data_IF_471460671225
#
_entry.id   IF_471460671225
#
_cell.length_a   1.000
_cell.length_b   1.000
_cell.length_c   1.000
_cell.angle_alpha   90.00
_cell.angle_beta   90.00
_cell.angle_gamma   90.00
#
_symmetry.space_group_name_H-M   'P 1'
#
loop_
_entity.id
_entity.type
_entity.pdbx_description
1 polymer ?
#
# COMPACT_ATOMS: atom_id res chain seq x y z
N UNK A 1 -50.44 18.58 -7.46
CA UNK A 1 -48.58 18.26 -7.94
C UNK A 1 -48.16 17.99 -6.49
N UNK A 2 -48.20 17.86 -5.23
CA UNK A 2 -47.58 17.07 -3.96
C UNK A 2 -47.03 16.38 -3.78
N UNK A 3 -47.06 15.20 -4.57
CA UNK A 3 -47.04 13.48 -4.46
C UNK A 3 -45.64 13.39 -4.67
N UNK A 4 -44.96 13.62 -5.94
CA UNK A 4 -43.85 13.51 -6.45
C UNK A 4 -42.51 13.53 -5.53
N UNK A 5 -42.71 14.76 -4.22
CA UNK A 5 -41.56 15.01 -3.66
C UNK A 5 -41.37 14.15 -2.63
N UNK A 6 -42.29 13.53 -1.93
CA UNK A 6 -42.09 12.37 -1.22
C UNK A 6 -41.34 11.41 -1.79
N UNK A 7 -41.85 10.60 -2.66
CA UNK A 7 -41.13 9.57 -3.41
C UNK A 7 -39.75 10.17 -3.64
N UNK A 8 -39.47 11.06 -4.03
CA UNK A 8 -38.23 11.34 -4.20
C UNK A 8 -37.03 11.58 -3.16
N UNK A 9 -38.01 12.15 -2.14
CA UNK A 9 -37.18 12.22 -1.06
C UNK A 9 -36.35 10.82 -0.49
N UNK A 10 -37.13 9.44 -0.49
CA UNK A 10 -36.98 8.53 0.33
C UNK A 10 -35.97 7.64 -1.04
N UNK A 11 -36.25 7.99 -2.34
CA UNK A 11 -35.33 7.54 -3.36
C UNK A 11 -33.73 8.16 -2.76
N UNK A 12 -33.81 9.40 -2.64
CA UNK A 12 -32.61 10.26 -2.58
C UNK A 12 -31.87 9.60 -0.83
N UNK A 13 -32.58 9.53 -0.57
CA UNK A 13 -32.09 8.87 0.91
C UNK A 13 -31.27 7.80 1.10
N UNK A 14 -32.10 6.52 0.24
CA UNK A 14 -31.60 5.30 -0.11
C UNK A 14 -30.18 5.34 -1.18
N UNK A 15 -30.33 6.41 -1.83
CA UNK A 15 -28.83 6.35 -2.77
C UNK A 15 -27.92 6.77 -1.92
N UNK A 16 -28.53 7.72 -1.23
CA UNK A 16 -27.35 8.59 -0.68
C UNK A 16 -26.35 7.50 0.67
N UNK A 17 -27.12 6.76 1.69
CA UNK A 17 -27.09 5.40 2.13
C UNK A 17 -26.47 4.63 1.50
N UNK A 18 -26.58 4.11 0.63
CA UNK A 18 -26.16 3.22 -0.57
C UNK A 18 -24.79 3.63 -0.93
N UNK A 19 -24.38 4.96 -1.26
CA UNK A 19 -23.51 5.64 -1.82
C UNK A 19 -22.38 6.04 -0.26
N UNK A 20 -22.83 6.15 0.60
CA UNK A 20 -21.85 6.24 1.82
C UNK A 20 -21.62 4.98 2.15
N UNK A 21 -22.25 4.00 2.18
CA UNK A 21 -22.05 2.08 2.58
C UNK A 21 -20.91 1.88 1.91
N UNK A 22 -21.00 1.86 0.58
CA UNK A 22 -20.02 1.33 -0.95
C UNK A 22 -18.84 2.22 -0.53
N UNK A 23 -18.50 3.66 -0.56
CA UNK A 23 -17.67 4.39 0.03
C UNK A 23 -16.80 4.11 1.28
N UNK A 24 -17.65 3.71 2.26
CA UNK A 24 -16.85 3.40 3.48
C UNK A 24 -16.39 1.95 3.15
N UNK A 25 -16.96 0.78 2.52
CA UNK A 25 -16.52 -0.43 2.35
C UNK A 25 -15.15 -0.41 1.49
N UNK A 26 -14.92 0.53 0.32
CA UNK A 26 -14.09 0.67 -0.79
C UNK A 26 -13.05 1.51 0.34
N UNK A 27 -13.03 2.28 0.38
CA UNK A 27 -12.34 3.12 1.94
C UNK A 27 -11.58 1.92 2.66
N UNK A 28 -12.39 0.94 3.20
CA UNK A 28 -12.06 0.39 3.92
C UNK A 28 -11.06 -0.74 3.69
N UNK A 29 -11.42 -1.27 2.78
CA UNK A 29 -10.93 -2.16 1.42
C UNK A 29 -9.28 -2.02 1.10
N UNK A 30 -9.23 -0.74 0.55
CA UNK A 30 -8.40 0.14 0.02
C UNK A 30 -7.08 0.22 1.15
N UNK A 31 -7.69 0.46 2.21
CA UNK A 31 -6.97 0.78 3.67
C UNK A 31 -6.43 -0.83 3.87
N UNK A 32 -7.10 -1.66 3.76
CA UNK A 32 -6.31 -2.95 4.38
C UNK A 32 -5.62 -3.64 3.44
N UNK A 33 -5.87 -3.52 1.88
CA UNK A 33 -4.70 -3.92 1.24
C UNK A 33 -3.74 -3.24 0.79
N UNK A 34 -3.78 -2.10 1.05
CA UNK A 34 -2.31 -1.34 1.26
C UNK A 34 -1.56 -1.51 2.73
N UNK A 35 -2.23 -1.74 3.94
CA UNK A 35 -1.59 -2.52 4.80
C UNK A 35 -0.92 -3.55 4.69
N UNK A 36 -1.28 -4.73 4.27
CA UNK A 36 -0.81 -5.67 3.61
C UNK A 36 0.12 -5.86 3.08
N UNK A 37 -0.01 -5.60 2.05
CA UNK A 37 1.04 -4.98 0.94
C UNK A 37 2.25 -4.53 1.38
N UNK A 38 2.40 -3.68 2.62
CA UNK A 38 3.47 -2.91 2.99
C UNK A 38 3.73 -3.38 4.22
N UNK A 39 3.34 -4.89 4.72
CA UNK A 39 3.40 -5.60 5.58
C UNK A 39 4.44 -7.07 4.99
N UNK A 40 4.01 -7.26 3.68
CA UNK A 40 4.38 -8.00 3.23
C UNK A 40 5.97 -7.36 2.61
N UNK A 41 5.67 -6.27 2.22
CA UNK A 41 7.03 -5.32 1.62
C UNK A 41 7.84 -6.02 2.63
N UNK A 42 7.62 -5.67 3.96
CA UNK A 42 8.74 -4.92 5.37
C UNK A 42 8.74 -6.11 5.91
N UNK A 43 8.11 -7.39 5.66
CA UNK A 43 8.49 -8.70 5.68
C UNK A 43 9.87 -9.22 4.85
N UNK A 44 9.51 -9.12 3.50
CA UNK A 44 9.99 -9.66 2.50
C UNK A 44 11.50 -9.13 2.53
N UNK A 45 11.31 -7.16 2.83
CA UNK A 45 12.80 -7.14 3.39
C UNK A 45 13.51 -7.36 4.57
N UNK A 46 12.67 -7.70 6.00
CA UNK A 46 13.72 -8.87 6.93
C UNK A 46 13.46 -9.86 6.75
N UNK A 47 13.33 -10.56 6.32
CA UNK A 47 13.50 -12.10 5.78
C UNK A 47 15.10 -12.28 4.75
N UNK A 48 15.12 -10.91 3.97
CA UNK A 48 16.19 -10.53 3.13
C UNK A 48 17.35 -10.30 4.03
N UNK A 49 16.79 -9.44 5.02
CA UNK A 49 18.22 -8.38 5.89
C UNK A 49 18.99 -9.44 7.48
N UNK A 50 18.12 -10.59 7.39
CA UNK A 50 18.25 -11.78 7.91
C UNK A 50 19.29 -12.81 7.25
N UNK A 51 19.10 -13.36 6.34
CA UNK A 51 19.96 -13.82 5.36
C UNK A 51 20.88 -13.46 5.22
N UNK A 52 21.09 -12.19 5.02
CA UNK A 52 21.78 -11.14 4.22
C UNK A 52 23.37 -11.03 5.86
N UNK A 53 22.68 -10.52 6.79
CA UNK A 53 22.90 -10.58 8.05
C UNK A 53 23.55 -12.12 8.49
N UNK A 54 23.40 -12.90 8.28
CA UNK A 54 23.63 -14.42 8.70
C UNK A 54 24.86 -14.76 7.62
N UNK A 55 25.06 -14.11 6.67
CA UNK A 55 26.30 -14.17 5.64
C UNK A 55 27.37 -13.60 6.14
N UNK A 56 27.13 -12.32 6.76
CA UNK A 56 27.96 -10.85 6.98
C UNK A 56 28.55 -11.66 8.15
N UNK A 57 27.91 -12.71 9.00
CA UNK A 57 28.46 -13.15 10.67
C UNK A 57 29.60 -14.30 10.53
N UNK A 58 29.02 -15.16 8.86
CA UNK A 58 29.48 -16.31 8.78
C UNK A 58 30.88 -15.72 8.16
N UNK A 59 31.22 -15.36 7.38
CA UNK A 59 32.35 -13.97 6.36
C UNK A 59 33.21 -13.83 7.85
N UNK A 60 32.78 -13.19 8.59
CA UNK A 60 33.70 -12.26 9.71
C UNK A 60 34.01 -13.27 10.14
N UNK A 61 33.68 -14.91 10.78
CA UNK A 61 33.97 -16.01 11.46
C UNK A 61 35.15 -16.62 10.37
N UNK A 62 35.45 -16.39 9.82
CA UNK A 62 36.06 -16.86 8.89
C UNK A 62 37.47 -16.90 9.25
N UNK A 63 38.27 -17.33 9.89
CA UNK A 63 39.56 -16.92 10.12
C UNK A 63 40.76 -16.55 9.29
N UNK A 64 41.49 -15.49 9.16
CA UNK A 64 42.30 -14.91 7.65
C UNK A 64 42.27 -14.39 6.85
N UNK A 65 40.86 -13.77 6.32
CA UNK A 65 40.44 -12.72 5.33
C UNK A 65 40.83 -11.23 6.34
N UNK A 66 41.81 -10.86 6.55
CA UNK A 66 41.92 -9.53 7.18
C UNK A 66 41.10 -8.42 6.00
N UNK A 67 39.74 -7.49 6.90
CA UNK A 67 39.58 -6.06 7.28
C UNK A 67 39.69 -5.78 5.82
N UNK A 68 39.58 -6.32 4.38
CA UNK A 68 39.75 -5.92 3.19
C UNK A 68 37.63 -5.78 3.11
N UNK A 69 37.11 -4.88 2.81
CA UNK A 69 35.89 -4.39 2.96
C UNK A 69 35.81 -4.56 1.21
N UNK A 70 36.54 -4.62 -0.02
CA UNK A 70 36.65 -5.18 -1.02
C UNK A 70 36.19 -6.82 -1.46
N UNK A 71 35.95 -7.25 -0.34
CA UNK A 71 35.39 -8.73 -0.50
C UNK A 71 34.03 -9.05 -0.43
N UNK A 72 33.41 -7.87 -0.87
CA UNK A 72 31.66 -7.99 -1.48
C UNK A 72 31.82 -7.92 -3.00
N UNK A 73 31.98 -9.30 -3.53
CA UNK A 73 31.52 -9.00 -5.37
C UNK A 73 30.47 -8.07 -5.63
N UNK A 74 30.27 -7.29 -6.46
CA UNK A 74 29.38 -6.59 -6.25
C UNK A 74 28.52 -7.38 -7.61
N UNK A 75 29.34 -8.48 -7.98
CA UNK A 75 28.22 -9.88 -8.66
C UNK A 75 27.20 -10.45 -7.73
N UNK A 76 27.82 -10.52 -6.81
CA UNK A 76 26.54 -11.17 -5.37
C UNK A 76 25.68 -10.72 -4.35
N UNK A 77 25.31 -9.42 -4.93
CA UNK A 77 24.18 -8.92 -4.56
C UNK A 77 23.19 -8.61 -5.87
N UNK A 78 22.87 -9.43 -6.58
CA UNK A 78 21.87 -9.28 -7.29
C UNK A 78 20.45 -9.57 -6.80
N UNK A 79 20.30 -8.96 -5.59
CA UNK A 79 18.81 -9.04 -5.42
C UNK A 79 18.19 -8.07 -4.83
N UNK A 80 19.04 -6.92 -4.65
CA UNK A 80 18.82 -5.42 -3.94
C UNK A 80 19.26 -4.53 -5.01
N UNK A 81 18.19 -3.59 -5.51
CA UNK A 81 18.42 -2.37 -6.28
C UNK A 81 19.06 -1.24 -5.20
N UNK A 82 18.43 -1.46 -4.08
CA UNK A 82 18.77 -0.39 -3.64
C UNK A 82 19.35 -0.71 -2.12
N UNK A 83 20.96 -0.59 -2.10
CA UNK A 83 21.57 -0.87 -0.62
C UNK A 83 22.99 -0.46 -0.34
N UNK A 84 22.78 -0.09 0.69
CA UNK A 84 23.94 0.62 1.21
C UNK A 84 24.66 0.02 2.17
N UNK A 85 25.49 -0.29 2.37
CA UNK A 85 26.46 -0.80 3.53
C UNK A 85 27.77 0.07 3.91
N UNK A 86 27.87 -0.05 5.75
CA UNK A 86 28.95 0.74 6.49
C UNK A 86 29.24 0.35 7.91
N UNK A 87 30.62 0.13 7.54
CA UNK A 87 30.99 0.29 8.68
C UNK A 87 31.61 1.49 9.66
N UNK A 88 31.20 1.55 10.45
CA UNK A 88 31.03 3.04 11.27
C UNK A 88 30.66 4.23 10.34
N UNK A 89 31.88 4.76 9.87
CA UNK A 89 31.76 6.06 9.41
C UNK A 89 32.22 5.67 7.58
N UNK A 90 32.61 4.41 7.76
CA UNK A 90 33.19 4.01 6.34
C UNK A 90 32.23 3.31 5.43
N UNK A 91 32.04 4.18 4.08
CA UNK A 91 31.18 3.49 2.85
C UNK A 91 32.00 2.08 2.67
N UNK A 92 31.10 0.62 2.75
CA UNK A 92 31.92 -0.08 2.16
C UNK A 92 31.46 -0.34 0.81
N UNK A 93 29.83 -0.35 1.11
CA UNK A 93 29.58 -0.47 -0.85
C UNK A 93 28.35 0.30 -0.42
N UNK A 94 27.54 0.80 -1.99
CA UNK A 94 26.43 1.81 -2.61
C UNK A 94 26.30 1.05 -3.83
N UNK A 95 24.82 0.49 -4.01
CA UNK A 95 24.39 0.37 -5.09
C UNK A 95 23.79 1.38 -6.39
N UNK A 96 24.61 1.27 -7.42
CA UNK A 96 24.25 2.59 -8.21
C UNK A 96 23.06 3.46 -8.73
N UNK A 97 21.75 2.39 -8.17
CA UNK A 97 20.52 2.62 -8.09
C UNK A 97 20.05 3.94 -7.20
N UNK A 98 21.28 4.16 -5.81
CA UNK A 98 20.48 4.78 -5.24
C UNK A 98 21.27 6.30 -5.28
N UNK A 99 21.97 6.58 -5.83
CA UNK A 99 22.86 7.67 -6.79
C UNK A 99 23.17 8.70 -5.53
N UNK A 100 23.14 10.07 -4.88
CA UNK A 100 23.70 10.38 -3.96
C UNK A 100 22.31 10.51 -2.74
N UNK A 101 21.54 9.90 -2.98
CA UNK A 101 20.73 9.80 -2.05
C UNK A 101 21.12 9.25 -0.17
N UNK A 102 21.06 9.94 0.87
CA UNK A 102 21.35 9.40 1.78
C UNK A 102 20.41 8.12 2.82
N UNK A 103 20.80 7.33 2.42
CA UNK A 103 19.36 6.10 3.04
C UNK A 103 19.90 5.82 4.40
N UNK A 104 20.75 5.73 4.81
CA UNK A 104 21.06 5.46 6.85
C UNK A 104 21.13 6.91 7.53
N UNK A 105 20.04 7.07 8.20
CA UNK A 105 19.82 8.39 8.74
C UNK A 105 21.46 8.74 9.84
N UNK A 106 21.42 9.66 9.96
CA UNK A 106 22.70 9.83 10.99
C UNK A 106 22.06 9.37 12.55
N UNK A 107 20.51 9.43 12.70
CA UNK A 107 19.58 8.88 14.02
C UNK A 107 18.98 7.78 13.30
N UNK A 108 19.54 6.21 14.27
CA UNK A 108 18.22 5.65 14.23
C UNK A 108 16.68 6.14 14.03
N UNK A 109 15.98 5.44 13.10
CA UNK A 109 14.36 5.56 13.07
C UNK A 109 13.31 4.63 13.77
N UNK A 110 12.33 4.42 14.20
CA UNK A 110 12.27 3.42 14.61
C UNK A 110 10.49 3.03 13.52
N UNK A 111 10.52 3.89 12.14
CA UNK A 111 9.21 3.44 11.41
C UNK A 111 10.63 3.64 10.40
N UNK A 112 9.82 2.61 9.16
CA UNK A 112 10.91 2.45 7.94
C UNK A 112 10.89 3.43 7.19
N UNK A 113 11.48 4.22 6.09
CA UNK A 113 11.69 5.39 5.42
C UNK A 113 11.52 4.85 4.30
N UNK A 114 9.87 5.84 3.82
CA UNK A 114 9.69 5.75 2.45
C UNK A 114 10.55 6.97 1.73
N UNK A 115 11.19 6.86 0.65
CA UNK A 115 11.69 7.66 -0.10
C UNK A 115 11.53 7.48 -1.73
N UNK A 116 11.35 8.68 -2.53
CA UNK A 116 11.55 8.73 -3.99
C UNK A 116 12.76 8.67 -4.57
N UNK A 117 12.92 7.78 -5.47
CA UNK A 117 14.50 7.29 -6.13
C UNK A 117 13.90 7.54 -7.71
N UNK A 118 14.60 8.47 -7.99
CA UNK A 118 13.67 8.64 -9.59
C UNK A 118 12.78 8.20 -9.95
N UNK A 119 11.90 8.61 -9.24
CA UNK A 119 10.23 8.71 -9.49
C UNK A 119 9.85 7.32 -8.82
N UNK A 120 10.25 6.56 -8.27
CA UNK A 120 10.05 5.38 -7.88
C UNK A 120 9.77 5.28 -5.99
N UNK A 121 8.50 5.39 -5.54
CA UNK A 121 8.35 5.28 -3.91
C UNK A 121 9.64 3.89 -3.59
N UNK A 122 10.45 3.63 -2.38
CA UNK A 122 10.99 3.17 -2.35
C UNK A 122 10.91 2.84 -0.59
N UNK A 123 10.93 1.67 -0.13
CA UNK A 123 11.00 1.64 1.35
C UNK A 123 12.01 0.76 2.12
N UNK A 124 12.40 1.87 3.15
CA UNK A 124 13.71 1.48 3.35
C UNK A 124 13.88 0.92 5.22
N UNK A 125 14.73 -0.42 5.09
CA UNK A 125 14.63 -0.32 6.65
C UNK A 125 16.48 -0.17 6.55
N UNK A 126 17.07 -0.28 8.05
CA UNK A 126 18.13 -0.11 8.45
C UNK A 126 19.01 -1.36 9.42
N UNK A 127 19.72 -2.17 9.02
CA UNK A 127 19.55 -3.01 10.34
C UNK A 127 21.03 -3.03 10.35
N UNK A 128 21.37 -3.47 12.14
CA UNK A 128 22.77 -3.43 12.55
C UNK A 128 23.55 -4.41 12.92
N UNK A 129 24.35 -5.20 12.91
CA UNK A 129 25.24 -6.24 13.08
C UNK A 129 26.33 -5.81 13.49
N UNK A 130 26.77 -6.12 14.95
CA UNK A 130 28.01 -5.72 15.23
C UNK A 130 28.47 -4.37 14.36
N UNK A 131 29.60 -3.99 14.34
CA UNK A 131 29.95 -2.55 14.15
C UNK A 131 29.61 -2.40 11.86
N UNK A 132 28.81 -3.32 11.31
CA UNK A 132 28.47 -3.40 10.20
C UNK A 132 27.29 -2.46 10.59
N UNK A 133 26.65 -1.70 9.48
CA UNK A 133 25.45 -1.62 9.42
C UNK A 133 25.37 -0.95 7.81
N UNK A 134 23.75 -1.62 7.57
CA UNK A 134 23.23 -1.96 5.97
C UNK A 134 21.96 -1.38 6.15
N UNK A 135 21.71 -0.94 5.03
CA UNK A 135 20.34 -0.35 4.48
C UNK A 135 19.64 -1.30 3.28
N UNK A 136 18.89 -1.73 3.71
CA UNK A 136 17.96 -2.59 2.29
C UNK A 136 16.99 -1.66 1.63
N UNK A 137 16.37 -2.05 0.50
CA UNK A 137 15.46 -0.56 0.02
C UNK A 137 14.60 -1.99 -1.26
N UNK A 138 13.57 -1.86 -1.01
CA UNK A 138 12.46 -2.39 -1.92
C UNK A 138 11.50 -1.26 -2.84
N UNK A 139 11.44 -1.66 -4.19
CA UNK A 139 10.34 -0.78 -4.54
C UNK A 139 9.00 -0.85 -4.10
N UNK A 140 7.84 -0.13 -4.01
CA UNK A 140 6.55 0.25 -3.91
C UNK A 140 5.71 0.46 -4.93
N UNK A 141 6.29 -0.06 -6.03
CA UNK A 141 5.44 -0.03 -7.52
C UNK A 141 4.67 -0.93 -7.21
N UNK A 142 5.08 -2.49 -6.88
CA UNK A 142 3.89 -3.30 -6.83
C UNK A 142 2.78 -2.72 -6.08
N UNK A 143 3.11 -2.05 -4.59
CA UNK A 143 1.88 -2.03 -4.24
C UNK A 143 0.69 -0.90 -4.77
N UNK A 144 1.46 0.20 -5.35
CA UNK A 144 1.36 1.18 -5.97
C UNK A 144 -0.11 0.89 -7.05
N UNK A 145 0.69 0.07 -7.86
CA UNK A 145 -0.27 -0.70 -8.92
C UNK A 145 -1.53 -1.71 -8.25
N UNK A 146 -1.10 -2.43 -7.68
CA UNK A 146 -2.17 -3.13 -6.76
C UNK A 146 -3.06 -2.32 -6.49
N UNK A 147 -3.14 -0.72 -6.17
CA UNK A 147 -4.28 0.11 -5.21
C UNK A 147 -4.42 1.07 -6.28
N UNK A 148 -4.07 1.28 -7.53
CA UNK A 148 -4.35 2.00 -8.49
C UNK A 148 -5.59 1.09 -9.62
N UNK A 149 -5.12 -0.34 -9.46
CA UNK A 149 -6.12 -1.54 -10.27
C UNK A 149 -7.31 -1.14 -9.14
N UNK A 150 -7.24 -1.53 -8.08
CA UNK A 150 -8.51 -1.33 -7.02
C UNK A 150 -9.45 -0.29 -7.22
N UNK A 151 -8.57 0.82 -7.07
CA UNK A 151 -9.36 2.37 -7.44
C UNK A 151 -9.70 2.38 -9.00
N UNK A 152 -9.27 1.51 -9.93
CA UNK A 152 -9.81 2.12 -11.35
C UNK A 152 -11.23 0.71 -11.30
N UNK A 153 -11.48 -0.34 -10.39
CA UNK A 153 -12.58 -0.96 -10.21
C UNK A 153 -13.31 -0.23 -9.63
N UNK A 154 -13.27 0.44 -8.70
CA UNK A 154 -14.29 1.42 -7.80
C UNK A 154 -14.44 2.11 -8.75
N UNK A 155 -13.76 2.92 -9.42
CA UNK A 155 -14.62 3.81 -10.40
C UNK A 155 -15.60 3.36 -11.41
N UNK A 156 -15.73 2.33 -11.86
CA UNK A 156 -16.84 1.55 -12.58
C UNK A 156 -17.75 1.19 -11.60
N UNK A 157 -17.43 0.35 -10.76
CA UNK A 157 -18.16 -0.36 -9.96
C UNK A 157 -19.36 0.85 -8.77
N UNK A 158 -18.63 1.52 -8.24
CA UNK A 158 -19.33 2.61 -7.68
C UNK A 158 -20.63 3.15 -8.68
N UNK A 159 -20.34 4.11 -9.27
CA UNK A 159 -21.90 4.42 -10.40
C UNK A 159 -22.57 3.16 -10.88
N UNK A 160 -22.37 2.08 -11.15
CA UNK A 160 -23.03 0.78 -11.93
C UNK A 160 -23.67 0.67 -10.40
N UNK A 161 -23.23 0.66 -8.76
CA UNK A 161 -24.05 0.49 -7.87
C UNK A 161 -25.09 1.58 -7.22
N UNK A 162 -24.50 2.73 -7.61
CA UNK A 162 -25.49 4.04 -7.22
C UNK A 162 -26.69 3.99 -8.17
N UNK A 163 -26.56 3.35 -9.70
CA UNK A 163 -27.57 3.53 -10.83
C UNK A 163 -28.53 2.32 -10.31
N UNK A 164 -27.96 1.04 -9.91
CA UNK A 164 -28.85 0.47 -9.36
C UNK A 164 -29.73 0.20 -8.11
N UNK A 165 -29.07 0.79 -7.17
CA UNK A 165 -30.02 1.45 -6.45
C UNK A 165 -31.17 2.46 -6.47
N UNK A 166 -30.35 3.33 -7.03
CA UNK A 166 -31.22 4.09 -7.75
C UNK A 166 -32.31 3.59 -8.39
N UNK A 167 -32.74 2.82 -9.62
CA UNK A 167 -33.49 2.30 -10.14
C UNK A 167 -34.98 1.66 -9.34
N UNK A 168 -33.91 0.78 -8.56
CA UNK A 168 -34.68 -0.41 -7.45
C UNK A 168 -35.21 0.72 -6.39
N UNK A 169 -35.05 1.77 -6.16
CA UNK A 169 -35.28 3.00 -4.70
C UNK A 169 -36.43 3.18 -5.87
N UNK A 170 -36.44 3.19 -6.96
CA UNK A 170 -37.84 4.42 -7.74
C UNK A 170 -38.38 3.12 -8.25
N UNK A 171 -38.40 1.75 -8.45
CA UNK A 171 -39.27 0.45 -8.79
C UNK A 171 -40.01 0.28 -7.40
N UNK A 172 -39.61 0.57 -6.19
CA UNK A 172 -40.06 -0.43 -5.21
C UNK A 172 -40.75 0.85 -4.68
N UNK A 173 -40.53 2.35 -4.65
CA UNK A 173 -41.64 3.56 -4.10
C UNK A 173 -43.02 3.31 -5.10
N UNK A 174 -42.81 2.93 -6.38
CA UNK A 174 -43.62 3.02 -7.75
C UNK A 174 -44.49 1.65 -6.75
N UNK A 175 -44.24 0.61 -6.91
CA UNK A 175 -45.13 -0.77 -6.21
C UNK A 175 -45.79 -0.12 -4.89
N UNK A 176 -45.34 0.39 -4.19
CA UNK A 176 -45.67 0.54 -2.54
C UNK A 176 -46.99 1.49 -2.57
N UNK A 177 -46.79 2.40 -3.30
CA UNK A 177 -48.09 3.35 -3.03
C UNK A 177 -49.16 2.93 -4.77
N UNK A 178 -48.98 2.32 -4.90
CA UNK A 178 -50.46 1.58 -5.85
C UNK A 178 -51.39 1.63 -5.02
N UNK A 179 -50.94 0.60 -3.68
CA UNK A 179 -52.27 -0.09 -3.42
C UNK A 179 -53.10 1.15 -2.69
N UNK A 180 -53.00 2.08 -1.96
CA UNK A 180 -53.23 3.52 -1.47
C UNK A 180 -54.86 4.07 -1.75
N UNK A 181 -54.78 3.88 -3.27
CA UNK A 181 -55.40 4.41 -4.35
C UNK A 181 -56.95 4.06 -4.55
N UNK A 182 -56.78 3.18 -4.35
CA UNK A 182 -58.28 2.13 -3.89
C UNK A 182 -59.02 2.29 -2.70
N UNK A 183 -58.44 3.26 -2.08
CA UNK A 183 -59.34 3.30 -0.93
C UNK A 183 -59.51 4.77 -0.99
N UNK A 184 -58.93 5.56 -1.24
CA UNK A 184 -59.38 7.04 -1.03
C UNK A 184 -60.25 7.46 -2.20
N UNK A 185 -60.51 6.33 -3.20
CA UNK A 185 -61.52 6.55 -4.14
C UNK A 185 -62.76 6.06 -4.20
N UNK A 186 -63.04 5.37 -3.38
CA UNK A 186 -63.98 4.40 -3.14
C UNK A 186 -64.86 5.40 -1.87
N UNK A 187 -64.88 6.24 -1.80
CA UNK A 187 -65.69 7.08 -0.84
C UNK A 187 -66.78 8.16 -1.60
#
# INVERSE_FOLDING_TARGET
MKRLTFRARVALWSVAVATMAVTLFGAGAAWNLRRELLENVDQEIREKATAFGDELDEQQRAPGQGQDASLFPAEDLPRFPYVELRAGSRLLYRSPALGKMKVIPPKPRKRPNELTVKAHRVRFQVFRRGDITFALGQDLQAVDDALEGLLRAYLITLPLVVLAVGAGGWLIAGRAVAPIRTIIGAS
#
